data_IF_345833210977
#
_entry.id   IF_345833210977
#
_cell.length_a   1.000
_cell.length_b   1.000
_cell.length_c   1.000
_cell.angle_alpha   90.00
_cell.angle_beta   90.00
_cell.angle_gamma   90.00
#
_symmetry.space_group_name_H-M   'P 1'
#
loop_
_entity.id
_entity.type
_entity.pdbx_description
1 polymer ?
#
# COMPACT_ATOMS: atom_id res chain seq x y z
N UNK A 1 -8.88 2.92 14.41
CA UNK A 1 -8.25 2.72 13.49
C UNK A 1 -8.42 1.51 12.54
N UNK A 2 -8.61 1.00 11.38
CA UNK A 2 -8.75 -0.69 11.10
C UNK A 2 -8.27 -0.21 9.55
N UNK A 3 -7.26 -1.49 9.54
CA UNK A 3 -7.01 -1.85 8.65
C UNK A 3 -7.65 -3.25 8.00
N UNK A 4 -8.01 -3.15 6.68
CA UNK A 4 -8.89 -3.98 6.36
C UNK A 4 -8.55 -4.47 4.72
N UNK A 5 -8.85 -5.53 3.82
CA UNK A 5 -9.22 -4.94 2.71
C UNK A 5 -10.25 -4.41 2.06
N UNK A 6 -9.93 -3.62 1.31
CA UNK A 6 -10.66 -2.89 0.03
C UNK A 6 -12.08 -3.60 -0.34
N UNK A 7 -13.19 -3.32 0.01
CA UNK A 7 -14.38 -3.52 -1.13
C UNK A 7 -14.75 -2.64 -2.14
N UNK A 8 -15.49 -3.27 -3.02
CA UNK A 8 -16.33 -2.22 -4.07
C UNK A 8 -16.57 -0.95 -3.73
N UNK A 9 -17.28 -0.77 -2.33
CA UNK A 9 -17.66 0.68 -2.06
C UNK A 9 -16.49 1.20 -1.82
N UNK A 10 -15.06 1.23 -1.41
CA UNK A 10 -13.92 1.81 -0.90
C UNK A 10 -13.63 2.62 -2.73
N UNK A 11 -14.03 1.78 -3.62
CA UNK A 11 -12.95 2.26 -4.96
C UNK A 11 -13.06 4.09 -4.91
N UNK A 12 -14.46 4.52 -4.83
CA UNK A 12 -14.13 6.08 -5.13
C UNK A 12 -12.97 6.96 -4.37
N UNK A 13 -12.98 6.45 -2.51
CA UNK A 13 -12.34 6.99 -2.09
C UNK A 13 -10.59 6.44 -2.29
N UNK A 14 -10.69 5.53 -2.15
CA UNK A 14 -9.28 4.83 -2.87
C UNK A 14 -8.74 5.57 -4.11
N UNK A 15 -9.82 6.10 -4.59
CA UNK A 15 -8.99 6.91 -6.33
C UNK A 15 -8.38 8.26 -5.96
N UNK A 16 -8.99 8.76 -5.15
CA UNK A 16 -8.59 10.16 -4.40
C UNK A 16 -7.09 10.00 -3.81
N UNK A 17 -7.00 8.67 -2.95
CA UNK A 17 -5.66 8.33 -2.43
C UNK A 17 -4.48 7.98 -3.72
N UNK A 18 -4.79 7.48 -4.39
CA UNK A 18 -4.06 6.50 -5.68
C UNK A 18 -4.06 6.96 -7.25
N UNK A 19 -3.63 8.28 -7.15
CA UNK A 19 -4.04 8.88 -9.00
C UNK A 19 -3.19 8.00 -9.98
N UNK A 20 -2.29 7.07 -9.10
CA UNK A 20 -1.30 6.50 -10.31
C UNK A 20 -1.81 4.78 -11.35
N UNK A 21 -3.39 4.46 -10.69
CA UNK A 21 -4.04 3.79 -11.44
C UNK A 21 -4.88 4.01 -12.20
N UNK A 22 -5.48 3.70 -13.31
CA UNK A 22 -6.95 3.47 -14.23
C UNK A 22 -7.76 3.34 -13.05
N UNK A 23 -9.11 3.66 -13.52
CA UNK A 23 -10.03 3.09 -12.78
C UNK A 23 -10.56 1.66 -13.06
N UNK A 24 -10.58 1.49 -14.20
CA UNK A 24 -10.67 -0.23 -14.41
C UNK A 24 -10.01 -0.71 -13.40
N UNK A 25 -8.30 -0.33 -13.34
CA UNK A 25 -7.05 -1.34 -13.24
C UNK A 25 -8.03 -1.49 -11.14
N UNK A 26 -7.96 -0.56 -10.92
CA UNK A 26 -8.23 -0.45 -9.88
C UNK A 26 -9.49 -1.09 -8.93
N UNK A 27 -10.47 -1.20 -10.04
CA UNK A 27 -11.40 -2.70 -9.35
C UNK A 27 -10.85 -3.99 -9.75
N UNK A 28 -10.48 -4.46 -11.08
CA UNK A 28 -10.06 -5.20 -10.49
C UNK A 28 -8.77 -6.02 -9.53
N UNK A 29 -8.09 -4.55 -9.44
CA UNK A 29 -7.07 -5.04 -7.90
C UNK A 29 -7.62 -5.23 -6.84
N UNK A 30 -8.75 -4.66 -6.25
CA UNK A 30 -9.84 -4.78 -5.16
C UNK A 30 -10.29 -5.97 -5.26
N UNK A 31 -11.68 -6.52 -6.46
CA UNK A 31 -11.66 -7.79 -6.45
C UNK A 31 -11.05 -8.70 -6.56
N UNK A 32 -9.58 -8.70 -6.73
CA UNK A 32 -8.53 -9.63 -6.63
C UNK A 32 -7.97 -9.94 -5.16
N UNK A 33 -8.08 -8.73 -3.77
CA UNK A 33 -7.64 -8.69 -3.02
C UNK A 33 -6.48 -7.92 -2.59
N UNK A 34 -6.26 -7.49 -3.82
CA UNK A 34 -4.67 -7.00 -3.53
C UNK A 34 -4.24 -5.22 -3.34
N UNK A 35 -5.62 -5.13 -2.88
CA UNK A 35 -5.58 -3.67 -1.87
C UNK A 35 -6.48 -3.80 0.07
N UNK A 36 -5.42 -3.00 0.33
CA UNK A 36 -5.54 -2.62 1.54
C UNK A 36 -5.86 -1.26 1.69
N UNK A 37 -6.83 -0.78 2.83
CA UNK A 37 -7.37 0.19 2.96
C UNK A 37 -7.10 0.28 4.65
N UNK A 38 -6.82 1.65 5.13
CA UNK A 38 -6.16 2.25 6.80
C UNK A 38 -7.97 3.11 6.91
N UNK A 39 -8.43 2.84 7.58
CA UNK A 39 -9.83 3.63 7.68
C UNK A 39 -9.90 4.07 9.06
N UNK A 40 -10.23 5.83 9.22
CA UNK A 40 -10.49 6.27 10.38
C UNK A 40 -12.09 6.18 11.36
N UNK A 41 -12.00 5.12 12.30
CA UNK A 41 -13.25 4.69 12.53
C UNK A 41 -13.06 5.65 14.05
N UNK A 42 -12.63 6.55 14.23
CA UNK A 42 -12.46 7.56 15.33
C UNK A 42 -13.92 8.81 15.11
N UNK A 43 -14.17 8.77 13.63
CA UNK A 43 -14.93 9.84 13.11
C UNK A 43 -16.07 8.87 12.95
N UNK A 44 -16.67 8.65 13.90
CA UNK A 44 -18.37 7.96 14.61
C UNK A 44 -19.29 9.25 14.90
N UNK A 45 -20.13 9.62 13.89
CA UNK A 45 -21.31 9.64 13.77
C UNK A 45 -21.83 11.16 15.14
N UNK A 46 -20.50 12.40 15.03
CA UNK A 46 -21.40 13.67 15.57
C UNK A 46 -22.95 13.81 14.93
N UNK A 47 -23.92 13.36 15.66
CA UNK A 47 -25.12 13.80 14.78
C UNK A 47 -25.53 13.27 13.55
N UNK A 48 -27.05 13.99 13.34
CA UNK A 48 -28.03 12.95 12.67
C UNK A 48 -27.75 12.72 10.79
N UNK A 49 -26.77 12.41 10.56
CA UNK A 49 -26.97 12.11 8.81
C UNK A 49 -25.96 10.30 9.17
N UNK A 50 -26.94 9.84 8.79
CA UNK A 50 -26.44 8.21 8.69
C UNK A 50 -25.21 7.92 7.72
N UNK A 51 -24.59 8.78 6.85
CA UNK A 51 -23.84 9.04 5.83
C UNK A 51 -22.31 9.39 5.65
N UNK A 52 -21.80 9.17 6.92
CA UNK A 52 -20.46 9.37 7.00
C UNK A 52 -19.92 8.07 7.65
N UNK A 53 -19.28 7.39 6.17
CA UNK A 53 -18.85 6.08 6.54
C UNK A 53 -17.28 6.79 6.46
N UNK A 54 -16.64 5.66 7.63
CA UNK A 54 -15.25 5.88 7.83
C UNK A 54 -14.56 6.38 6.34
N UNK A 55 -13.78 7.04 6.74
CA UNK A 55 -13.13 8.05 5.24
C UNK A 55 -12.16 6.52 5.16
N UNK A 56 -11.34 6.41 4.08
CA UNK A 56 -10.51 5.68 3.69
C UNK A 56 -9.03 6.76 3.69
N UNK A 57 -8.10 6.80 4.71
CA UNK A 57 -6.66 7.74 5.17
C UNK A 57 -5.76 7.24 4.45
N UNK A 58 -5.64 5.82 4.04
CA UNK A 58 -4.26 5.05 3.39
C UNK A 58 -4.68 3.87 2.79
N UNK A 59 -3.84 3.61 2.11
CA UNK A 59 -4.02 3.12 0.81
C UNK A 59 -2.57 1.68 0.53
N UNK A 60 -2.93 0.81 0.78
CA UNK A 60 -1.70 -0.29 0.31
C UNK A 60 -1.95 -1.38 -0.79
N UNK A 61 -1.40 -1.25 -2.36
CA UNK A 61 -1.73 -2.01 -3.17
C UNK A 61 -0.62 -2.64 -3.54
N UNK A 62 -0.92 -4.10 -3.78
CA UNK A 62 0.05 -4.96 -4.58
C UNK A 62 -0.20 -5.58 -6.00
N UNK A 63 0.77 -5.97 -6.68
CA UNK A 63 0.52 -6.86 -7.68
C UNK A 63 1.53 -8.32 -7.64
N UNK A 64 1.85 -9.25 -8.40
CA UNK A 64 2.23 -10.04 -8.43
C UNK A 64 3.46 -9.64 -9.60
N UNK A 65 4.98 -9.71 -9.04
CA UNK A 65 5.75 -9.99 -10.04
C UNK A 65 6.63 -11.33 -10.23
N UNK A 66 6.48 -11.32 -11.83
CA UNK A 66 6.68 -12.31 -12.45
C UNK A 66 5.20 -13.74 -12.35
N UNK A 67 4.33 -13.40 -11.50
CA UNK A 67 2.92 -13.78 -11.01
C UNK A 67 3.02 -14.74 -9.87
N UNK A 68 4.44 -14.58 -9.18
CA UNK A 68 4.66 -15.53 -8.31
C UNK A 68 5.07 -14.53 -7.24
N UNK A 69 5.81 -13.21 -7.15
CA UNK A 69 6.03 -12.63 -5.82
C UNK A 69 5.61 -11.38 -5.91
N UNK A 70 5.05 -11.09 -4.18
CA UNK A 70 4.14 -9.98 -3.78
C UNK A 70 4.90 -8.73 -4.29
N UNK A 71 4.78 -7.85 -5.07
CA UNK A 71 5.56 -6.41 -5.12
C UNK A 71 4.28 -5.49 -4.97
N UNK A 72 4.79 -4.70 -3.94
CA UNK A 72 3.95 -3.25 -3.41
C UNK A 72 4.25 -2.21 -4.44
N UNK A 73 2.96 -1.96 -5.32
CA UNK A 73 3.06 -1.06 -5.90
C UNK A 73 2.83 0.59 -5.36
N UNK A 74 2.10 0.63 -4.43
CA UNK A 74 1.49 1.59 -3.74
C UNK A 74 1.46 1.79 -2.08
N UNK A 75 1.61 2.66 -1.46
CA UNK A 75 1.52 2.84 0.17
C UNK A 75 1.45 4.27 -0.19
N UNK A 76 0.26 4.73 0.40
CA UNK A 76 0.03 6.06 0.54
C UNK A 76 -0.98 6.72 2.05
N UNK A 77 -0.54 7.09 2.83
CA UNK A 77 -1.24 7.32 3.80
C UNK A 77 -1.54 8.99 3.92
N UNK A 78 -2.45 9.59 4.21
CA UNK A 78 -3.05 10.94 3.42
C UNK A 78 -2.26 11.30 5.06
N UNK A 79 -1.99 12.94 4.30
CA UNK A 79 -1.04 13.85 5.01
C UNK A 79 -1.47 13.86 6.58
N UNK A 80 -2.71 14.21 6.99
CA UNK A 80 -2.94 14.16 7.96
C UNK A 80 -2.82 13.04 9.02
N UNK A 81 -2.62 11.76 8.35
CA UNK A 81 -2.64 11.00 9.31
C UNK A 81 -0.58 10.02 9.35
N UNK A 82 0.03 10.70 8.84
CA UNK A 82 1.46 10.37 8.79
C UNK A 82 1.95 11.12 9.35
N UNK A 83 3.62 9.96 10.02
CA UNK A 83 4.15 10.45 11.09
C UNK A 83 3.45 9.92 12.15
N UNK A 84 2.87 8.68 12.23
CA UNK A 84 1.87 8.04 13.75
C UNK A 84 2.08 6.43 13.42
N UNK A 85 2.56 6.34 12.36
CA UNK A 85 3.05 5.04 12.66
C UNK A 85 1.97 3.88 11.74
N UNK A 86 1.46 4.22 11.04
CA UNK A 86 0.33 3.75 10.17
C UNK A 86 0.27 2.72 8.89
N UNK A 87 1.78 3.50 8.16
CA UNK A 87 2.26 3.10 6.80
C UNK A 87 3.07 1.74 7.70
N UNK A 88 4.02 2.02 8.53
CA UNK A 88 4.27 0.68 9.18
C UNK A 88 3.50 -0.36 9.74
N UNK A 89 2.65 -0.17 10.15
CA UNK A 89 1.55 -1.45 10.26
C UNK A 89 0.74 -1.51 9.76
N UNK A 90 0.19 -1.14 8.49
CA UNK A 90 -0.29 -1.33 6.86
C UNK A 90 0.88 -2.49 6.48
N UNK A 91 2.33 -2.69 6.49
CA UNK A 91 3.15 -2.95 6.20
C UNK A 91 3.29 -4.74 6.79
N UNK A 92 3.55 -4.24 8.23
CA UNK A 92 3.61 -5.42 9.26
C UNK A 92 2.42 -6.78 8.45
N UNK A 93 0.85 -5.94 8.35
CA UNK A 93 -0.39 -6.41 8.52
C UNK A 93 -0.30 -7.58 7.16
N UNK A 94 0.22 -6.92 5.76
CA UNK A 94 0.16 -6.80 4.77
C UNK A 94 1.31 -8.14 4.74
N UNK A 95 2.77 -7.95 5.24
CA UNK A 95 3.73 -9.07 5.04
C UNK A 95 3.14 -10.62 6.03
N UNK A 96 2.37 -10.12 7.18
CA UNK A 96 2.61 -11.23 7.91
C UNK A 96 1.19 -11.80 7.08
N UNK A 97 -0.01 -11.08 6.53
CA UNK A 97 -1.21 -12.32 5.69
C UNK A 97 -0.08 -12.68 4.76
N UNK A 98 1.02 -12.29 3.47
CA UNK A 98 2.42 -12.94 3.14
C UNK A 98 2.19 -14.26 3.14
N UNK A 99 2.75 -13.90 4.29
CA UNK A 99 3.65 -15.33 5.10
C UNK A 99 2.64 -16.46 5.31
N UNK A 100 1.10 -16.03 6.15
CA UNK A 100 0.06 -17.26 5.95
C UNK A 100 -0.50 -17.59 4.88
N UNK A 101 -0.29 -16.83 3.49
CA UNK A 101 -0.57 -17.58 2.31
C UNK A 101 0.52 -18.42 1.55
N UNK A 102 2.10 -18.50 2.25
CA UNK A 102 3.18 -19.53 1.71
C UNK A 102 3.81 -18.44 1.11
N UNK A 103 3.89 -17.43 1.14
CA UNK A 103 4.86 -16.39 0.22
C UNK A 103 6.21 -16.26 1.55
N UNK A 104 7.38 -16.24 0.63
CA UNK A 104 8.70 -15.90 1.12
C UNK A 104 9.02 -14.63 0.85
N UNK A 105 8.54 -13.96 0.15
CA UNK A 105 9.73 -12.63 -0.35
C UNK A 105 8.21 -11.60 -0.49
N UNK A 106 8.68 -9.92 -0.39
CA UNK A 106 7.97 -9.18 -1.12
C UNK A 106 9.59 -8.20 -1.56
N UNK A 107 8.58 -7.64 -1.97
CA UNK A 107 9.31 -6.77 -3.09
C UNK A 107 8.96 -5.20 -3.22
N UNK A 108 9.41 -4.29 -3.33
CA UNK A 108 8.57 -3.09 -3.92
C UNK A 108 9.95 -1.69 -4.40
N UNK A 109 9.66 -0.77 -5.19
CA UNK A 109 10.54 0.18 -5.61
C UNK A 109 10.45 1.87 -5.03
N UNK A 110 11.08 2.21 -5.57
CA UNK A 110 10.93 3.99 -4.92
C UNK A 110 12.41 4.33 -5.39
N UNK A 111 11.68 5.82 -5.59
CA UNK A 111 12.24 6.67 -6.45
C UNK A 111 13.60 7.06 -5.69
N UNK A 112 15.16 6.82 -6.29
CA UNK A 112 16.22 7.47 -5.80
C UNK A 112 16.25 8.76 -5.13
N UNK A 113 15.84 9.61 -5.23
CA UNK A 113 15.69 10.99 -4.83
C UNK A 113 14.71 11.37 -3.75
N UNK A 114 13.80 10.50 -3.58
CA UNK A 114 12.66 10.44 -3.04
C UNK A 114 13.30 9.55 -1.28
N UNK A 115 12.57 10.16 0.03
CA UNK A 115 13.36 9.39 0.95
C UNK A 115 12.31 8.40 1.51
N UNK A 116 11.56 7.67 0.68
CA UNK A 116 10.64 6.50 0.97
C UNK A 116 11.54 5.12 1.30
N UNK A 117 12.82 5.26 0.62
CA UNK A 117 13.90 4.56 0.73
C UNK A 117 13.95 3.80 2.41
N UNK A 118 14.24 5.02 3.18
CA UNK A 118 14.87 4.62 3.95
C UNK A 118 13.67 4.32 4.93
N UNK A 119 12.30 4.27 4.89
CA UNK A 119 11.27 3.53 5.83
C UNK A 119 11.46 2.46 5.14
N UNK A 120 11.44 1.56 4.06
CA UNK A 120 11.68 0.58 3.38
C UNK A 120 12.81 0.01 4.13
N UNK A 121 14.18 0.30 4.09
CA UNK A 121 14.92 0.02 4.66
C UNK A 121 14.97 -0.68 6.53
N UNK A 122 14.36 0.31 6.63
CA UNK A 122 14.13 -0.14 8.51
C UNK A 122 12.97 -1.13 8.52
N UNK A 123 12.10 -1.63 7.67
CA UNK A 123 11.72 -2.58 7.71
C UNK A 123 12.54 -4.03 7.40
N UNK A 124 13.60 -3.96 6.97
CA UNK A 124 14.29 -4.94 6.65
C UNK A 124 14.40 -5.46 5.49
N UNK A 125 13.89 -4.17 4.33
CA UNK A 125 14.21 -4.50 2.94
C UNK A 125 15.50 -3.91 2.75
N UNK A 126 15.46 -4.81 1.61
CA UNK A 126 17.43 -4.30 1.09
C UNK A 126 17.28 -4.09 -0.36
N UNK A 127 17.76 -2.81 -1.16
CA UNK A 127 18.46 -2.52 -2.13
C UNK A 127 19.27 -3.66 -3.03
N UNK A 128 18.58 -4.65 -4.21
CA UNK A 128 19.01 -5.29 -4.98
C UNK A 128 19.14 -4.75 -6.30
N UNK A 129 18.90 -3.80 -6.95
CA UNK A 129 19.19 -3.12 -8.22
C UNK A 129 18.66 -1.78 -8.28
N UNK A 130 18.32 -1.66 -9.83
CA UNK A 130 17.23 -0.37 -10.09
C UNK A 130 17.17 -0.42 -11.46
N UNK A 131 16.71 0.69 -12.09
CA UNK A 131 16.27 0.75 -13.85
C UNK A 131 15.97 1.95 -13.39
N UNK A 132 15.76 2.83 -14.56
CA UNK A 132 15.15 4.29 -15.20
C UNK A 132 13.74 3.44 -15.81
N UNK A 133 13.06 4.20 -15.25
CA UNK A 133 11.50 3.69 -15.87
C UNK A 133 10.76 5.11 -17.06
N UNK A 134 10.09 4.65 -17.95
CA UNK A 134 9.87 5.30 -18.88
C UNK A 134 9.50 6.79 -18.35
N UNK A 135 10.34 8.10 -18.50
CA UNK A 135 9.74 9.39 -18.47
C UNK A 135 10.08 9.83 -16.75
N UNK A 136 11.20 9.22 -16.34
CA UNK A 136 10.96 8.90 -15.04
C UNK A 136 13.04 9.24 -15.46
N UNK A 137 13.25 10.81 -14.80
CA UNK A 137 14.65 11.26 -14.41
C UNK A 137 15.39 10.44 -13.58
N UNK A 138 14.93 10.05 -12.12
CA UNK A 138 15.27 9.71 -11.55
C UNK A 138 15.50 7.97 -11.30
N UNK A 139 16.31 7.47 -11.05
CA UNK A 139 16.63 6.04 -11.01
C UNK A 139 15.14 5.13 -10.10
N UNK A 140 14.92 4.32 -10.16
CA UNK A 140 13.76 3.44 -9.76
C UNK A 140 14.42 2.21 -8.76
N UNK A 141 14.43 2.37 -7.32
CA UNK A 141 15.77 1.30 -6.93
C UNK A 141 14.44 0.45 -6.43
N UNK A 142 15.12 -1.08 -6.70
CA UNK A 142 14.60 -2.35 -6.12
C UNK A 142 14.63 -2.77 -5.19
N UNK A 143 14.00 -2.92 -4.10
CA UNK A 143 14.05 -4.02 -2.52
C UNK A 143 13.53 -5.14 -2.66
N UNK A 144 14.29 -5.84 -1.89
CA UNK A 144 13.62 -7.10 -0.92
C UNK A 144 13.58 -7.67 -0.02
N UNK A 145 12.46 -8.07 0.37
CA UNK A 145 12.68 -8.68 1.88
C UNK A 145 12.09 -10.10 2.02
N UNK A 146 12.97 -10.97 2.78
CA UNK A 146 12.51 -12.08 3.11
C UNK A 146 11.82 -11.97 4.08
N UNK A 147 10.42 -12.95 4.43
CA UNK A 147 9.28 -13.15 4.91
C UNK A 147 9.18 -14.01 5.89
N UNK A 148 10.11 -15.02 6.15
CA UNK A 148 9.95 -16.31 7.18
C UNK A 148 11.07 -16.27 8.22
N UNK A 149 11.67 -15.03 8.25
CA UNK A 149 12.56 -14.69 9.83
C UNK A 149 11.86 -14.05 11.16
#
# INVERSE_FOLDING_TARGET
>A
MIIELAQGKDKQKIAKLDSHIPSARLGECIWNGQVYVLKDDSIKNGGQNHRLKDPVVGVLRYSLFWQTIPFLDLLYIDEAYRNRGFGTQMMHKWENLLKLQGYQYAMTSTQADEDAWKFYEKLGYRKTGGFFPPEQDAEELIYVKRLGE
#
